data_IF_748426197880
#
_entry.id   IF_748426197880
#
_cell.length_a   1.000
_cell.length_b   1.000
_cell.length_c   1.000
_cell.angle_alpha   90.00
_cell.angle_beta   90.00
_cell.angle_gamma   90.00
#
_symmetry.space_group_name_H-M   'P 1'
#
loop_
_entity.id
_entity.type
_entity.pdbx_description
1 polymer ?
#
# COMPACT_ATOMS: atom_id res chain seq x y z
N UNK A 1 -25.17 53.26 -6.23
CA UNK A 1 -25.52 51.71 -5.18
C UNK A 1 -26.05 50.94 -5.53
N UNK A 2 -26.83 50.84 -6.86
CA UNK A 2 -27.34 49.58 -7.45
C UNK A 2 -26.68 49.12 -8.54
N UNK A 3 -26.10 49.95 -9.12
CA UNK A 3 -24.11 49.77 -9.84
C UNK A 3 -23.20 49.21 -8.98
N UNK A 4 -23.28 49.52 -8.01
CA UNK A 4 -21.69 48.89 -7.57
C UNK A 4 -21.79 47.90 -6.50
N UNK A 5 -23.28 47.49 -6.51
CA UNK A 5 -23.80 45.73 -5.58
C UNK A 5 -23.25 45.49 -6.98
N UNK A 6 -24.31 45.82 -8.34
CA UNK A 6 -24.44 44.43 -9.41
C UNK A 6 -22.54 44.19 -10.14
N UNK A 7 -21.82 45.42 -10.01
CA UNK A 7 -20.26 45.34 -10.24
C UNK A 7 -19.61 43.91 -9.75
N UNK A 8 -19.79 44.28 -7.94
CA UNK A 8 -19.14 43.96 -6.81
C UNK A 8 -19.97 42.52 -6.98
N UNK A 9 -20.76 42.03 -7.49
CA UNK A 9 -21.46 40.76 -7.57
C UNK A 9 -21.10 39.90 -8.76
N UNK A 10 -20.49 40.58 -9.77
CA UNK A 10 -20.14 40.11 -10.87
C UNK A 10 -18.39 39.95 -10.31
N UNK A 11 -17.33 40.91 -10.16
CA UNK A 11 -16.15 40.74 -9.45
C UNK A 11 -16.12 39.09 -8.81
N UNK A 12 -17.18 38.98 -8.01
CA UNK A 12 -17.17 38.13 -6.83
C UNK A 12 -17.06 36.97 -7.67
N UNK A 13 -18.39 36.60 -8.66
CA UNK A 13 -18.40 35.63 -9.57
C UNK A 13 -17.30 35.16 -10.81
N UNK A 14 -16.73 36.19 -10.82
CA UNK A 14 -15.62 35.83 -11.71
C UNK A 14 -14.30 35.61 -11.09
N UNK A 15 -14.32 35.86 -9.53
CA UNK A 15 -13.38 35.53 -9.09
C UNK A 15 -13.73 34.14 -8.47
N UNK A 16 -14.34 33.42 -8.10
CA UNK A 16 -15.14 32.17 -8.46
C UNK A 16 -14.98 31.09 -9.25
N UNK A 17 -15.18 31.78 -10.19
CA UNK A 17 -14.61 30.87 -11.97
C UNK A 17 -13.29 31.06 -12.02
N UNK A 18 -12.83 31.70 -12.07
CA UNK A 18 -10.80 31.65 -12.41
C UNK A 18 -10.23 31.22 -10.85
N UNK A 19 -10.73 31.00 -9.58
CA UNK A 19 -10.56 30.32 -8.67
C UNK A 19 -11.05 28.50 -9.20
N UNK A 20 -12.36 28.22 -9.72
CA UNK A 20 -12.34 27.34 -9.74
C UNK A 20 -11.78 26.42 -11.73
N UNK A 21 -11.26 27.21 -12.77
CA UNK A 21 -10.39 26.67 -13.49
C UNK A 21 -9.24 26.66 -13.14
N UNK A 22 -8.53 27.32 -12.14
CA UNK A 22 -7.26 26.87 -11.47
C UNK A 22 -7.24 25.65 -10.38
N UNK A 23 -8.40 25.52 -10.19
CA UNK A 23 -8.47 24.13 -9.54
C UNK A 23 -8.48 22.97 -10.17
N UNK A 24 -9.40 23.11 -11.38
CA UNK A 24 -9.40 22.02 -12.43
C UNK A 24 -8.11 21.78 -12.86
N UNK A 25 -7.06 22.63 -13.25
CA UNK A 25 -5.94 22.76 -14.21
C UNK A 25 -5.02 21.83 -12.97
N UNK A 26 -5.05 21.78 -11.48
CA UNK A 26 -4.67 21.41 -10.82
C UNK A 26 -4.94 20.23 -10.95
N UNK A 27 -6.18 19.78 -10.64
CA UNK A 27 -6.66 18.45 -10.60
C UNK A 27 -6.14 18.23 -11.50
N UNK A 28 -6.02 18.38 -12.87
CA UNK A 28 -5.05 17.52 -14.41
C UNK A 28 -3.65 17.20 -14.09
N UNK A 29 -3.12 18.45 -13.50
CA UNK A 29 -1.94 17.76 -13.21
C UNK A 29 -1.30 16.73 -12.21
N UNK A 30 -2.31 16.79 -11.17
CA UNK A 30 -2.58 15.98 -10.18
C UNK A 30 -2.63 14.22 -10.22
N UNK A 31 -3.64 14.19 -11.24
CA UNK A 31 -3.75 13.34 -12.37
C UNK A 31 -2.43 12.76 -12.79
N UNK A 32 -1.96 13.77 -13.60
CA UNK A 32 -1.14 13.43 -14.54
C UNK A 32 0.64 12.94 -13.42
N UNK A 33 0.92 13.64 -12.30
CA UNK A 33 1.63 13.49 -11.17
C UNK A 33 1.55 11.72 -10.73
N UNK A 34 -0.39 11.45 -10.46
CA UNK A 34 -0.44 9.98 -9.53
C UNK A 34 0.21 8.75 -10.90
N UNK A 35 -0.43 9.33 -12.43
CA UNK A 35 -0.11 8.64 -12.96
C UNK A 35 1.36 8.05 -13.61
N UNK A 36 2.18 8.79 -13.38
CA UNK A 36 3.57 8.65 -13.75
C UNK A 36 4.17 8.23 -12.20
N UNK A 37 3.38 7.98 -11.22
CA UNK A 37 3.55 6.76 -10.22
C UNK A 37 3.12 5.50 -10.15
N UNK A 38 2.42 5.22 -11.57
CA UNK A 38 1.38 4.25 -11.95
C UNK A 38 0.25 4.11 -10.92
N UNK A 39 -0.12 5.19 -10.42
CA UNK A 39 -1.52 5.50 -9.49
C UNK A 39 -2.60 5.93 -10.30
N UNK A 40 -4.25 5.29 -10.41
CA UNK A 40 -4.86 5.58 -11.37
C UNK A 40 -5.37 6.30 -9.72
N UNK A 41 -5.73 7.94 -9.26
CA UNK A 41 -6.73 8.56 -8.95
C UNK A 41 -7.82 8.63 -9.25
N UNK A 42 -8.73 8.53 -8.28
CA UNK A 42 -10.11 9.16 -7.99
C UNK A 42 -10.43 10.25 -8.05
N UNK A 43 -11.44 10.82 -8.28
CA UNK A 43 -11.76 12.08 -8.36
C UNK A 43 -12.09 12.75 -6.71
N UNK A 44 -12.36 11.67 -5.56
CA UNK A 44 -12.37 12.16 -4.27
C UNK A 44 -11.01 12.10 -3.85
N UNK A 45 -9.91 11.26 -4.78
CA UNK A 45 -8.73 11.53 -3.99
C UNK A 45 -7.74 12.70 -4.60
N UNK A 46 -7.84 13.08 -5.49
CA UNK A 46 -7.45 14.40 -5.92
C UNK A 46 -8.54 15.65 -5.37
N UNK A 47 -9.59 15.52 -4.62
CA UNK A 47 -10.21 16.56 -4.15
C UNK A 47 -9.54 16.75 -2.84
N UNK A 48 -8.97 15.73 -2.05
CA UNK A 48 -7.68 15.48 -0.93
C UNK A 48 -6.46 16.25 -1.15
N UNK A 49 -5.66 15.96 -2.29
CA UNK A 49 -4.59 16.59 -2.36
C UNK A 49 -4.02 17.69 -3.17
N UNK A 50 -5.17 18.26 -3.94
CA UNK A 50 -5.19 19.28 -4.55
C UNK A 50 -5.73 20.59 -4.06
N UNK A 51 -4.80 21.67 -3.73
CA UNK A 51 -4.64 22.76 -3.00
C UNK A 51 -4.57 24.11 -4.15
N UNK A 52 -4.82 25.30 -3.81
CA UNK A 52 -4.29 26.20 -4.55
C UNK A 52 -3.12 25.88 -5.50
N UNK A 53 -2.11 25.76 -4.42
CA UNK A 53 -0.53 26.13 -4.32
C UNK A 53 0.00 24.65 -5.21
N UNK A 54 0.54 24.95 -6.29
CA UNK A 54 1.06 23.51 -6.80
C UNK A 54 1.90 23.15 -6.11
N UNK A 55 3.03 23.58 -5.65
CA UNK A 55 4.26 22.87 -4.74
C UNK A 55 3.26 21.98 -3.47
N UNK A 56 2.04 22.82 -2.80
CA UNK A 56 1.81 21.93 -1.74
C UNK A 56 0.48 20.85 -2.29
N UNK A 57 0.40 20.60 -3.48
CA UNK A 57 -0.63 19.55 -4.09
C UNK A 57 0.52 18.59 -4.26
N UNK A 58 1.30 19.05 -4.79
CA UNK A 58 2.80 17.99 -5.40
C UNK A 58 3.20 17.30 -4.26
N UNK A 59 3.49 17.73 -3.13
CA UNK A 59 3.49 17.52 -1.30
C UNK A 59 3.25 16.40 -0.76
N UNK A 60 1.40 16.93 -1.42
CA UNK A 60 0.56 16.11 -0.86
C UNK A 60 0.05 14.72 -1.93
N UNK A 61 0.42 15.11 -3.15
CA UNK A 61 0.83 13.76 -3.76
C UNK A 61 1.97 12.42 -3.41
N UNK A 62 2.75 12.99 -3.14
CA UNK A 62 4.66 12.45 -3.07
C UNK A 62 4.33 11.72 -1.28
N UNK A 63 3.42 12.28 -0.30
CA UNK A 63 3.26 12.20 0.82
C UNK A 63 2.23 11.04 0.54
N UNK A 64 1.30 10.48 0.01
CA UNK A 64 0.04 9.98 0.32
C UNK A 64 0.81 8.65 -1.01
N UNK A 65 1.85 8.75 -2.06
CA UNK A 65 1.86 7.67 -2.94
C UNK A 65 2.90 6.82 -1.80
N UNK A 66 4.07 8.00 -1.28
CA UNK A 66 4.81 7.22 -0.53
C UNK A 66 4.04 5.90 0.74
N UNK A 67 2.92 6.55 1.48
CA UNK A 67 1.80 5.94 2.13
C UNK A 67 2.09 4.42 1.35
N UNK A 68 0.69 4.57 0.47
CA UNK A 68 0.74 3.79 -0.14
C UNK A 68 1.28 3.05 -0.47
N UNK A 69 2.53 3.10 -1.09
CA UNK A 69 3.70 2.19 -1.54
C UNK A 69 3.71 1.53 -0.42
N UNK A 70 4.60 1.82 1.05
CA UNK A 70 4.37 1.00 1.88
C UNK A 70 3.61 0.36 2.75
N UNK A 71 2.34 0.63 2.44
CA UNK A 71 1.30 -0.31 2.68
C UNK A 71 1.48 -1.45 1.84
N UNK A 72 1.49 -1.09 0.76
CA UNK A 72 1.59 -2.51 -0.66
C UNK A 72 2.30 -3.57 -0.10
N UNK A 73 3.80 -2.41 0.15
CA UNK A 73 4.77 -3.76 0.42
C UNK A 73 4.58 -4.56 1.47
N UNK A 74 4.37 -3.72 2.29
CA UNK A 74 3.88 -4.86 3.98
C UNK A 74 2.86 -5.77 3.47
N UNK A 75 1.82 -5.30 2.59
CA UNK A 75 0.70 -6.37 2.74
C UNK A 75 1.35 -7.78 1.81
N UNK A 76 2.03 -7.18 0.43
CA UNK A 76 2.80 -8.42 -0.09
C UNK A 76 3.51 -9.37 0.39
N UNK A 77 4.38 -8.49 1.36
CA UNK A 77 5.53 -9.47 2.06
C UNK A 77 4.50 -10.28 3.24
N UNK A 78 3.34 -9.98 3.50
CA UNK A 78 3.03 -10.67 4.64
C UNK A 78 1.83 -11.60 3.34
N UNK A 79 1.98 -10.87 2.52
CA UNK A 79 1.17 -12.09 1.39
C UNK A 79 2.75 -13.25 1.34
N UNK A 80 2.75 -12.89 1.41
CA UNK A 80 4.01 -14.06 0.42
C UNK A 80 5.20 -15.01 1.65
N UNK A 81 4.78 -14.30 2.74
CA UNK A 81 4.91 -14.81 4.18
C UNK A 81 4.07 -15.98 4.65
N UNK A 82 2.66 -16.03 3.90
CA UNK A 82 1.34 -16.26 4.37
C UNK A 82 1.11 -17.54 3.17
N UNK A 83 1.25 -16.91 1.77
CA UNK A 83 1.36 -17.71 0.81
C UNK A 83 2.88 -18.79 0.11
N UNK A 84 4.17 -18.25 0.47
CA UNK A 84 5.12 -19.28 0.49
C UNK A 84 4.44 -20.49 1.26
N UNK A 85 4.17 -21.45 1.00
CA UNK A 85 4.65 -22.96 2.08
C UNK A 85 5.97 -22.65 2.92
N UNK A 86 5.41 -21.76 4.61
CA UNK A 86 6.75 -22.42 5.04
C UNK A 86 7.28 -23.65 4.94
N UNK A 87 8.40 -23.58 4.70
CA UNK A 87 9.31 -24.81 4.78
C UNK A 87 9.49 -25.47 6.10
N UNK A 88 7.73 -26.22 6.36
CA UNK A 88 8.04 -26.95 7.55
C UNK A 88 8.82 -27.66 6.59
N UNK A 89 9.90 -27.99 7.17
CA UNK A 89 11.03 -28.82 6.69
C UNK A 89 10.17 -29.91 6.32
N UNK A 90 10.31 -30.39 4.65
CA UNK A 90 10.56 -31.64 4.02
C UNK A 90 10.58 -32.62 5.23
N UNK A 91 9.31 -33.36 5.97
CA UNK A 91 9.24 -34.05 7.08
C UNK A 91 9.69 -35.29 7.04
N UNK A 92 11.41 -35.46 6.97
CA UNK A 92 12.38 -35.95 7.64
C UNK A 92 11.55 -36.14 8.68
N UNK A 93 11.67 -37.33 9.49
CA UNK A 93 11.76 -37.00 11.14
C UNK A 93 12.80 -36.71 11.71
N UNK A 94 12.73 -35.87 12.64
CA UNK A 94 14.13 -35.71 13.48
C UNK A 94 14.88 -36.24 14.24
N UNK A 95 16.13 -36.41 14.98
CA UNK A 95 16.27 -37.29 15.71
C UNK A 95 15.44 -37.05 17.29
N UNK A 96 15.11 -35.75 17.70
CA UNK A 96 13.95 -35.24 18.94
C UNK A 96 13.08 -36.16 18.59
N UNK A 97 12.58 -35.71 17.53
CA UNK A 97 11.09 -36.18 17.21
C UNK A 97 10.93 -38.00 17.75
N UNK A 98 12.51 -38.54 17.41
CA UNK A 98 12.00 -40.45 17.24
C UNK A 98 12.48 -40.44 18.73
N UNK A 99 13.32 -39.70 19.65
CA UNK A 99 13.68 -39.85 21.09
C UNK A 99 12.76 -39.52 21.51
N UNK A 100 10.87 -38.83 21.39
CA UNK A 100 10.00 -38.48 21.89
C UNK A 100 8.97 -39.69 21.47
N UNK A 101 9.61 -40.46 21.21
CA UNK A 101 8.44 -42.11 20.96
C UNK A 101 8.69 -42.54 22.02
N UNK A 102 6.92 -42.15 22.68
CA UNK A 102 6.84 -43.30 24.27
C UNK A 102 7.21 -44.87 24.11
N UNK A 103 7.09 -45.52 22.74
CA UNK A 103 6.95 -47.32 22.80
C UNK A 103 8.38 -47.48 22.67
N UNK A 104 9.23 -48.24 23.37
CA UNK A 104 10.07 -48.54 23.43
C UNK A 104 10.55 -49.43 21.90
N UNK A 105 9.79 -49.98 21.37
CA UNK A 105 9.73 -51.36 20.00
C UNK A 105 9.94 -50.42 18.63
N UNK A 106 8.70 -49.04 19.11
CA UNK A 106 8.41 -48.25 17.86
C UNK A 106 9.68 -47.45 17.60
N UNK A 107 10.37 -46.76 18.89
CA UNK A 107 11.60 -45.94 18.83
C UNK A 107 12.60 -46.68 18.19
N UNK A 108 12.99 -47.73 18.83
CA UNK A 108 14.04 -48.92 17.96
C UNK A 108 14.03 -48.22 16.29
N UNK A 109 12.82 -48.95 16.29
CA UNK A 109 12.06 -49.41 14.67
C UNK A 109 12.50 -48.30 13.83
N UNK A 110 12.00 -46.95 14.57
CA UNK A 110 12.36 -45.32 13.49
C UNK A 110 13.56 -45.00 13.65
N UNK A 111 14.34 -45.15 14.67
CA UNK A 111 16.10 -45.41 14.82
C UNK A 111 16.54 -46.09 13.42
N UNK A 112 16.17 -47.82 13.44
CA UNK A 112 16.68 -48.49 12.78
C UNK A 112 16.74 -47.78 10.82
N UNK A 113 14.89 -47.44 11.03
CA UNK A 113 14.88 -46.78 9.25
C UNK A 113 15.90 -45.64 9.14
N UNK A 114 15.50 -44.30 10.04
CA UNK A 114 16.23 -43.07 10.16
C UNK A 114 17.70 -43.25 10.89
N UNK A 115 18.85 -44.32 10.49
CA UNK A 115 20.06 -44.45 11.25
C UNK A 115 20.81 -43.11 10.52
N UNK A 116 20.71 -43.01 9.60
CA UNK A 116 21.91 -41.49 9.31
C UNK A 116 21.38 -40.54 9.91
N UNK A 117 20.36 -39.95 11.20
CA UNK A 117 20.47 -39.03 11.93
C UNK A 117 20.69 -39.62 13.44
N UNK A 118 21.35 -40.65 13.84
CA UNK A 118 21.87 -41.47 14.73
C UNK A 118 23.24 -41.88 14.30
N UNK A 119 24.13 -41.44 13.77
CA UNK A 119 25.37 -41.75 13.20
C UNK A 119 26.08 -40.48 14.08
#
# INVERSE_FOLDING_TARGET
QKNEYEMEKLRKENEELRQREAMNSMRNEARSMFSEKNITATDDLLDIVVTTEAESTQKNIDALTNVINNIVKEQVKESLRNGAPKNVKSGGMTREDIMNIKDSDERQMAIAQNRHLFK
#
